data_IF_802204715276
#
_entry.id   IF_802204715276
#
_cell.length_a   1.000
_cell.length_b   1.000
_cell.length_c   1.000
_cell.angle_alpha   90.00
_cell.angle_beta   90.00
_cell.angle_gamma   90.00
#
_symmetry.space_group_name_H-M   'P 1'
#
loop_
_entity.id
_entity.type
_entity.pdbx_description
1 polymer ?
#
# COMPACT_ATOMS: atom_id res chain seq x y z
N UNK A 1 0.66 -15.70 14.07
CA UNK A 1 0.46 -14.52 13.73
C UNK A 1 0.33 -13.39 13.09
N UNK A 2 1.88 -13.45 12.72
CA UNK A 2 2.33 -12.74 11.15
C UNK A 2 1.84 -13.04 9.76
N UNK A 3 1.74 -14.78 9.84
CA UNK A 3 1.26 -15.47 8.34
C UNK A 3 0.30 -15.15 8.16
N UNK A 4 -1.25 -15.10 8.98
CA UNK A 4 -2.28 -15.00 8.89
C UNK A 4 -2.68 -13.83 8.38
N UNK A 5 -2.10 -12.62 8.90
CA UNK A 5 -2.04 -10.98 8.50
C UNK A 5 -1.57 -10.80 7.02
N UNK A 6 -0.15 -11.59 6.49
CA UNK A 6 0.26 -11.35 5.42
C UNK A 6 -0.58 -12.21 4.11
N UNK A 7 -1.64 -13.25 4.65
CA UNK A 7 -2.12 -13.59 3.75
C UNK A 7 -3.21 -12.91 3.69
N UNK A 8 -4.00 -12.42 4.71
CA UNK A 8 -5.37 -11.52 4.94
C UNK A 8 -4.61 -10.55 3.98
N UNK A 9 -3.55 -9.77 3.87
CA UNK A 9 -3.06 -8.88 2.95
C UNK A 9 -3.33 -8.71 1.39
N UNK A 10 -2.90 -9.94 1.24
CA UNK A 10 -3.04 -10.27 -0.15
C UNK A 10 -4.89 -10.65 -0.27
N UNK A 11 -5.32 -11.63 0.59
CA UNK A 11 -7.48 -11.48 0.21
C UNK A 11 -7.54 -10.41 0.31
N UNK A 12 -7.60 -9.07 0.98
CA UNK A 12 -7.98 -7.94 1.18
C UNK A 12 -7.34 -6.59 0.20
N UNK A 13 -6.43 -6.91 0.05
CA UNK A 13 -6.21 -6.20 -1.50
C UNK A 13 -6.85 -6.64 -2.94
N UNK A 14 -6.93 -8.01 -2.94
CA UNK A 14 -7.41 -8.78 -4.37
C UNK A 14 -9.34 -7.89 -3.98
N UNK A 15 -9.77 -7.58 -2.93
CA UNK A 15 -11.14 -7.83 -2.41
C UNK A 15 -11.55 -6.33 -2.84
N UNK A 16 -10.18 -5.44 -2.63
CA UNK A 16 -10.11 -4.09 -2.59
C UNK A 16 -9.75 -3.36 -4.12
N UNK A 17 -9.52 -4.49 -5.39
CA UNK A 17 -9.57 -4.03 -6.79
C UNK A 17 -10.99 -4.13 -7.20
N UNK A 18 -11.90 -4.87 -6.63
CA UNK A 18 -13.48 -4.68 -6.51
C UNK A 18 -14.38 -3.76 -5.91
N UNK A 19 -13.59 -2.87 -5.28
CA UNK A 19 -13.94 -1.50 -4.87
C UNK A 19 -13.58 -0.25 -5.41
N UNK A 20 -14.19 0.88 -4.86
CA UNK A 20 -13.86 2.01 -5.11
C UNK A 20 -14.29 2.79 -6.18
N UNK A 21 -13.61 3.29 -7.29
CA UNK A 21 -14.24 4.07 -8.14
C UNK A 21 -13.79 3.56 -9.57
N UNK A 22 -14.65 3.15 -10.15
CA UNK A 22 -14.57 2.14 -11.60
C UNK A 22 -14.25 2.95 -12.97
N UNK A 23 -15.95 3.39 -13.04
CA UNK A 23 -17.10 3.57 -13.60
C UNK A 23 -16.92 5.47 -13.53
N UNK A 24 -16.61 6.18 -14.41
CA UNK A 24 -16.69 7.86 -13.66
C UNK A 24 -17.10 8.78 -14.76
N UNK A 25 -17.94 9.34 -14.43
CA UNK A 25 -18.15 11.09 -15.07
C UNK A 25 -17.24 11.72 -15.22
N UNK A 26 -16.62 12.19 -16.33
CA UNK A 26 -15.43 13.47 -16.31
C UNK A 26 -16.36 13.96 -17.57
N UNK A 27 -16.50 15.49 -17.35
CA UNK A 27 -16.96 16.50 -18.22
C UNK A 27 -18.10 16.35 -18.94
N UNK A 28 -19.29 15.69 -18.12
CA UNK A 28 -20.17 14.68 -18.77
C UNK A 28 -20.23 13.60 -19.46
N UNK A 29 -19.09 12.94 -19.61
CA UNK A 29 -18.81 11.94 -20.37
C UNK A 29 -18.89 10.74 -19.74
N UNK A 30 -19.53 9.47 -19.31
CA UNK A 30 -18.82 8.14 -19.22
C UNK A 30 -17.69 8.11 -19.68
N UNK A 31 -16.73 7.25 -18.72
CA UNK A 31 -15.13 6.78 -18.71
C UNK A 31 -14.80 5.83 -17.68
N UNK A 32 -13.69 5.03 -17.93
CA UNK A 32 -13.10 4.75 -16.96
C UNK A 32 -12.15 5.06 -16.19
N UNK A 33 -11.90 4.74 -14.65
CA UNK A 33 -10.52 5.42 -14.11
C UNK A 33 -9.27 4.85 -14.65
N UNK A 34 -9.09 4.06 -15.39
CA UNK A 34 -8.00 3.47 -15.79
C UNK A 34 -7.86 4.34 -17.19
N UNK A 35 -8.75 4.55 -18.15
CA UNK A 35 -8.51 5.58 -19.39
C UNK A 35 -8.63 7.10 -18.85
N UNK A 36 -8.72 7.70 -18.07
CA UNK A 36 -8.36 9.11 -17.20
C UNK A 36 -7.17 8.88 -16.53
N UNK A 37 -6.67 7.75 -16.09
CA UNK A 37 -5.13 7.91 -15.22
C UNK A 37 -3.96 7.77 -16.21
N UNK A 38 -4.06 6.90 -17.17
CA UNK A 38 -3.05 5.97 -17.92
C UNK A 38 -2.19 5.62 -17.45
N UNK A 39 -0.69 6.12 -17.60
CA UNK A 39 0.19 5.75 -17.14
C UNK A 39 0.60 5.21 -15.74
N UNK A 40 -0.29 6.53 -15.24
CA UNK A 40 -0.22 5.96 -13.56
C UNK A 40 -0.91 5.26 -13.32
N UNK A 41 -2.28 4.66 -13.78
CA UNK A 41 -3.22 4.11 -13.47
C UNK A 41 -2.76 3.12 -12.46
N UNK A 42 -2.13 2.05 -13.13
CA UNK A 42 -1.54 0.72 -12.32
C UNK A 42 -0.91 1.26 -10.89
N UNK A 43 0.17 2.12 -10.59
CA UNK A 43 0.96 2.37 -9.61
C UNK A 43 -0.25 2.73 -8.63
N UNK A 44 -1.09 3.65 -8.78
CA UNK A 44 -2.58 4.29 -8.44
C UNK A 44 -3.29 3.14 -7.64
N UNK A 45 -3.84 2.32 -8.71
CA UNK A 45 -4.66 1.37 -8.14
C UNK A 45 -3.66 -0.06 -7.61
N UNK A 46 -2.48 -0.55 -7.69
CA UNK A 46 -2.12 -1.29 -6.76
C UNK A 46 -1.93 -0.98 -5.48
N UNK A 47 -1.59 0.60 -5.37
CA UNK A 47 -1.27 1.17 -4.03
C UNK A 47 -2.42 1.11 -2.95
N UNK A 48 -3.95 1.40 -4.00
CA UNK A 48 -5.03 1.87 -3.64
C UNK A 48 -5.48 0.07 -2.88
N UNK A 49 -5.74 -0.44 -3.83
CA UNK A 49 -5.64 -2.18 -3.30
C UNK A 49 -5.14 -2.22 -1.80
N UNK A 50 -3.70 -2.30 -1.84
CA UNK A 50 -2.88 -2.51 -0.52
C UNK A 50 -3.62 -1.43 0.49
N UNK A 51 -4.01 -0.07 0.59
CA UNK A 51 -4.15 0.37 1.52
C UNK A 51 -5.82 0.22 1.67
N UNK A 52 -6.53 0.57 0.88
CA UNK A 52 -7.76 -0.01 1.43
C UNK A 52 -8.21 -1.68 1.63
N UNK A 53 -7.04 -2.63 1.16
CA UNK A 53 -7.11 -3.56 2.24
C UNK A 53 -6.74 -3.43 3.88
N UNK A 54 -5.94 -2.62 3.88
CA UNK A 54 -5.69 -2.48 5.58
C UNK A 54 -6.65 -1.90 5.93
N UNK A 55 -7.26 -1.23 4.95
CA UNK A 55 -8.60 0.06 5.83
C UNK A 55 -9.78 -1.17 6.06
N UNK A 56 -9.99 -2.16 4.99
CA UNK A 56 -10.86 -2.98 4.87
C UNK A 56 -10.85 -3.78 6.22
N UNK A 57 -9.82 -4.46 6.75
CA UNK A 57 -9.45 -4.94 7.51
C UNK A 57 -9.68 -4.23 9.20
N UNK A 58 -9.72 -3.11 9.26
CA UNK A 58 -9.57 -2.86 10.18
C UNK A 58 -11.13 -2.41 10.70
N UNK A 59 -12.10 -1.80 9.34
CA UNK A 59 -13.26 -1.61 9.53
C UNK A 59 -13.91 -3.03 9.86
N UNK A 60 -13.66 -4.00 9.53
CA UNK A 60 -14.23 -5.54 9.98
C UNK A 60 -13.84 -5.96 11.21
N UNK A 61 -12.34 -5.39 11.63
CA UNK A 61 -12.29 -5.65 13.18
C UNK A 61 -12.51 -4.63 14.06
N UNK A 62 -13.33 -3.26 13.63
CA UNK A 62 -14.18 -2.58 14.77
C UNK A 62 -15.92 -3.22 14.02
N UNK A 63 -15.87 -3.81 13.16
CA UNK A 63 -17.49 -4.99 13.71
C UNK A 63 -17.60 -6.70 13.90
N UNK A 64 -16.56 -6.13 14.63
CA UNK A 64 -15.96 -7.88 15.48
C UNK A 64 -16.58 -8.93 14.60
N UNK A 65 -16.13 -8.70 13.06
CA UNK A 65 -16.00 -9.88 12.11
C UNK A 65 -14.10 -10.70 12.41
N UNK A 66 -13.10 -9.52 12.86
CA UNK A 66 -11.88 -9.89 12.97
C UNK A 66 -11.90 -9.68 14.60
N UNK A 67 -10.42 -10.35 14.60
CA UNK A 67 -10.34 -9.82 16.07
C UNK A 67 -9.92 -8.74 16.17
N UNK A 68 -10.61 -7.73 17.52
CA UNK A 68 -10.26 -6.59 17.35
C UNK A 68 -8.13 -6.58 18.39
N UNK A 69 -8.67 -7.36 19.15
CA UNK A 69 -7.60 -7.88 19.95
C UNK A 69 -5.87 -7.55 19.02
N UNK A 70 -6.18 -8.07 18.21
CA UNK A 70 -4.88 -8.31 16.90
C UNK A 70 -4.57 -7.35 16.27
N UNK A 71 -5.47 -6.24 16.19
CA UNK A 71 -5.38 -4.23 15.44
C UNK A 71 -3.70 -4.29 14.95
N UNK A 72 -2.69 -4.72 16.38
CA UNK A 72 -1.36 -3.98 16.40
C UNK A 72 -0.88 -4.76 15.37
N UNK A 73 -0.87 -6.27 15.68
CA UNK A 73 0.05 -7.69 14.94
C UNK A 73 -0.52 -7.36 13.63
N UNK A 74 -1.38 -7.19 13.12
CA UNK A 74 -2.41 -6.96 11.40
C UNK A 74 -1.28 -5.47 11.35
N UNK A 75 -1.34 -4.50 11.76
CA UNK A 75 -0.65 -2.92 11.29
C UNK A 75 0.98 -3.15 11.34
N UNK A 76 1.65 -3.61 12.12
CA UNK A 76 3.10 -4.22 12.06
C UNK A 76 3.31 -4.70 10.56
N UNK A 77 2.07 -6.38 10.85
CA UNK A 77 2.65 -6.91 9.49
C UNK A 77 2.46 -6.33 8.20
N UNK A 78 1.60 -5.23 8.18
CA UNK A 78 1.13 -4.66 6.74
C UNK A 78 2.17 -3.43 6.51
N UNK A 79 2.54 -2.88 7.50
CA UNK A 79 4.07 -2.40 7.40
C UNK A 79 4.61 -2.86 7.26
N UNK A 80 5.32 -4.37 7.89
CA UNK A 80 6.64 -4.72 7.20
C UNK A 80 6.25 -5.29 6.10
N UNK A 81 5.13 -5.29 5.23
CA UNK A 81 4.93 -6.05 4.05
C UNK A 81 5.58 -5.10 3.06
N UNK A 82 5.58 -3.79 3.40
CA UNK A 82 5.54 -2.45 2.08
C UNK A 82 6.83 -2.53 1.74
N UNK A 83 7.98 -3.26 2.99
CA UNK A 83 9.70 -3.59 2.58
C UNK A 83 9.67 -4.65 1.76
N UNK A 84 8.89 -5.83 1.59
CA UNK A 84 9.01 -6.74 0.49
C UNK A 84 8.88 -5.86 -0.28
N UNK A 85 7.38 -5.19 -0.28
CA UNK A 85 7.29 -5.15 -1.79
C UNK A 85 7.79 -3.99 -2.65
N UNK A 86 8.59 -3.02 -1.39
CA UNK A 86 9.40 -1.98 -2.08
C UNK A 86 10.87 -2.43 -2.84
N UNK A 87 11.04 -4.15 -2.18
CA UNK A 87 12.25 -4.72 -3.35
C UNK A 87 11.98 -4.74 -4.24
N UNK A 88 11.05 -4.78 -5.24
CA UNK A 88 10.31 -5.57 -6.69
C UNK A 88 11.27 -3.98 -7.25
N UNK A 89 11.03 -2.63 -6.86
CA UNK A 89 11.39 -1.35 -7.24
C UNK A 89 10.17 -0.40 -7.63
N UNK A 90 10.41 0.73 -7.59
CA UNK A 90 9.51 2.03 -7.84
C UNK A 90 9.17 2.15 -9.39
N UNK A 91 9.67 1.23 -10.25
CA UNK A 91 9.58 1.02 -11.61
C UNK A 91 8.13 0.59 -11.64
N UNK A 92 7.76 -1.04 -10.88
CA UNK A 92 6.72 -1.91 -11.42
C UNK A 92 5.30 -1.21 -10.06
N UNK A 93 4.09 -1.20 -10.49
CA UNK A 93 3.27 -0.85 -9.81
C UNK A 93 2.97 -1.12 -8.37
N UNK A 94 3.02 -2.48 -7.70
CA UNK A 94 3.34 -3.02 -6.52
C UNK A 94 4.42 -1.99 -5.70
N UNK A 95 5.83 -2.04 -6.49
CA UNK A 95 6.48 -1.28 -5.86
C UNK A 95 6.27 0.32 -5.77
N UNK A 96 5.64 0.81 -6.53
CA UNK A 96 5.63 2.40 -6.31
C UNK A 96 3.99 2.50 -5.28
N UNK A 97 3.48 1.11 -5.61
CA UNK A 97 2.45 1.49 -4.46
C UNK A 97 2.77 1.26 -2.90
N UNK A 98 3.34 0.32 -2.42
CA UNK A 98 4.55 0.35 -1.23
C UNK A 98 4.93 1.68 -0.95
N UNK A 99 5.93 2.08 -2.20
CA UNK A 99 7.00 3.21 -1.95
C UNK A 99 6.13 4.47 -1.18
N UNK A 100 4.54 4.89 -1.66
CA UNK A 100 3.86 5.88 -1.67
C UNK A 100 3.16 5.91 -0.51
N UNK A 101 2.97 4.61 -0.35
CA UNK A 101 2.30 4.42 1.19
C UNK A 101 3.67 4.70 2.60
N UNK A 102 4.50 3.77 2.05
CA UNK A 102 5.51 4.17 2.99
C UNK A 102 6.11 6.05 3.08
N UNK A 103 6.41 6.26 2.41
CA UNK A 103 7.07 7.83 2.41
C UNK A 103 4.97 9.08 2.92
N UNK A 104 3.99 8.52 2.62
CA UNK A 104 3.06 9.28 3.05
C UNK A 104 2.92 8.84 4.49
N UNK A 105 3.00 7.76 4.96
CA UNK A 105 3.10 6.91 5.98
C UNK A 105 4.27 8.04 7.37
N UNK A 106 5.37 8.12 6.34
CA UNK A 106 6.12 9.17 7.24
C UNK A 106 6.48 10.19 7.00
N UNK A 107 5.42 10.88 6.59
CA UNK A 107 4.63 12.83 6.56
C UNK A 107 3.98 12.81 7.63
N UNK A 108 2.97 11.87 8.02
CA UNK A 108 2.16 11.74 8.76
C UNK A 108 2.55 11.23 10.53
N UNK A 109 3.93 10.44 10.24
CA UNK A 109 4.80 10.24 11.56
C UNK A 109 4.10 9.37 12.06
N UNK A 110 3.55 8.10 11.26
CA UNK A 110 2.89 6.82 11.93
C UNK A 110 3.56 6.08 11.94
N UNK A 111 5.27 6.36 11.87
CA UNK A 111 6.17 5.17 12.39
C UNK A 111 7.23 6.06 12.57
N UNK A 112 8.52 5.88 13.37
CA UNK A 112 10.03 6.15 13.51
C UNK A 112 10.86 5.51 13.08
N UNK A 113 11.99 6.04 12.97
CA UNK A 113 13.35 5.20 12.54
C UNK A 113 13.79 5.02 13.54
N UNK A 114 14.89 4.64 14.01
CA UNK A 114 15.95 4.90 15.29
C UNK A 114 17.14 4.34 14.61
N UNK A 115 17.93 5.05 13.96
CA UNK A 115 18.86 4.97 13.45
C UNK A 115 20.42 4.36 14.16
N UNK A 116 20.42 4.13 15.86
CA UNK A 116 20.89 3.37 16.58
C UNK A 116 20.68 2.18 16.70
N UNK A 117 19.08 1.42 16.62
CA UNK A 117 19.47 0.29 16.95
C UNK A 117 18.79 -0.16 15.81
N UNK A 118 18.50 0.23 14.02
CA UNK A 118 18.24 0.06 12.94
C UNK A 118 16.16 -0.03 12.99
N UNK A 119 15.80 0.06 13.78
CA UNK A 119 14.55 -0.64 14.30
C UNK A 119 13.54 0.89 14.00
N UNK A 120 12.73 -0.18 12.92
CA UNK A 120 11.04 0.75 13.36
C UNK A 120 9.83 0.74 14.04
N UNK A 121 9.84 1.35 14.49
CA UNK A 121 8.34 1.53 15.63
C UNK A 121 6.94 1.89 14.68
N UNK A 122 5.86 1.22 15.19
CA UNK A 122 4.88 1.67 14.38
C UNK A 122 4.22 2.48 15.72
N UNK A 123 3.38 3.53 15.11
CA UNK A 123 2.41 4.53 16.25
C UNK A 123 1.14 4.04 15.47
N UNK A 124 0.44 3.43 16.10
CA UNK A 124 -0.97 2.14 15.73
C UNK A 124 -2.25 3.57 15.68
N UNK A 125 -2.13 4.61 16.32
CA UNK A 125 -3.39 5.80 15.97
C UNK A 125 -2.56 6.19 14.66
N UNK A 126 -1.65 7.12 14.63
CA UNK A 126 -0.95 7.81 13.45
C UNK A 126 -1.55 6.68 12.53
N UNK A 127 -0.95 5.44 12.55
CA UNK A 127 -1.28 4.72 11.24
C UNK A 127 -2.29 4.20 10.95
N UNK A 128 -3.63 4.09 11.99
CA UNK A 128 -4.90 3.90 11.33
C UNK A 128 -5.27 5.23 11.00
N UNK A 129 -5.14 6.20 11.39
CA UNK A 129 -5.63 7.40 11.00
C UNK A 129 -4.75 7.80 9.54
N UNK A 130 -3.32 7.45 8.72
CA UNK A 130 -2.79 7.67 8.00
C UNK A 130 -3.50 7.04 6.83
N UNK A 131 -3.96 5.28 7.39
CA UNK A 131 -4.59 4.95 6.37
C UNK A 131 -5.74 5.14 5.89
N UNK A 132 -6.42 5.27 6.82
CA UNK A 132 -7.62 6.16 6.25
C UNK A 132 -7.73 7.61 5.68
N UNK A 133 -6.87 8.27 5.94
CA UNK A 133 -6.68 9.53 5.12
C UNK A 133 -5.86 9.33 3.69
N UNK A 134 -4.99 7.86 3.13
CA UNK A 134 -4.73 7.81 2.16
C UNK A 134 -5.50 7.03 1.34
N UNK A 135 -6.31 6.42 1.40
CA UNK A 135 -7.58 5.88 0.59
C UNK A 135 -8.26 6.60 0.29
N UNK A 136 -8.76 7.55 1.05
CA UNK A 136 -9.61 8.58 0.53
C UNK A 136 -8.79 9.64 -0.48
N UNK A 137 -8.08 10.16 -0.21
CA UNK A 137 -6.88 10.67 -0.95
C UNK A 137 -6.86 10.46 -2.29
N UNK A 138 -6.50 8.62 -2.34
CA UNK A 138 -6.45 7.76 -3.83
C UNK A 138 -7.91 7.68 -4.28
N UNK A 139 -8.64 7.84 -3.47
CA UNK A 139 -9.90 7.50 -4.20
C UNK A 139 -10.77 8.38 -4.82
N UNK A 140 -10.22 9.69 -4.53
CA UNK A 140 -11.05 11.18 -4.83
C UNK A 140 -9.70 11.25 -6.05
N UNK A 141 -8.36 10.89 -6.15
CA UNK A 141 -7.95 10.94 -7.50
C UNK A 141 -8.57 10.45 -8.40
N UNK A 142 -8.97 8.96 -8.24
CA UNK A 142 -9.30 8.12 -9.19
C UNK A 142 -10.99 8.35 -9.38
N UNK A 143 -12.00 8.77 -8.98
CA UNK A 143 -13.37 9.41 -8.87
C UNK A 143 -13.24 10.93 -9.51
N UNK A 144 -12.35 11.99 -9.16
CA UNK A 144 -12.38 12.67 -10.57
C UNK A 144 -11.68 12.70 -11.47
N UNK A 145 -10.99 11.40 -11.99
CA UNK A 145 -10.33 11.02 -12.75
C UNK A 145 -9.12 12.07 -13.18
N UNK A 146 -8.37 12.18 -12.27
CA UNK A 146 -7.38 13.60 -12.21
C UNK A 146 -5.84 13.28 -12.29
N UNK A 147 -5.92 13.00 -13.82
CA UNK A 147 -4.57 12.47 -14.44
C UNK A 147 -2.98 13.40 -14.19
N UNK A 148 -3.15 14.94 -13.46
CA UNK A 148 -2.41 15.53 -12.87
C UNK A 148 -1.73 15.25 -11.90
N UNK A 149 -3.25 15.81 -11.30
CA UNK A 149 -2.96 14.95 -9.18
C UNK A 149 -2.37 13.63 -8.87
N UNK A 150 -2.33 12.77 -9.76
CA UNK A 150 -2.16 11.14 -9.88
C UNK A 150 -0.75 11.43 -10.20
N UNK A 151 -0.06 12.17 -11.21
CA UNK A 151 1.37 12.09 -11.57
C UNK A 151 2.18 13.39 -10.51
N UNK A 152 1.60 14.50 -10.17
CA UNK A 152 2.11 14.84 -8.55
C UNK A 152 2.15 14.06 -7.32
N UNK A 153 1.12 13.21 -7.02
CA UNK A 153 1.07 12.06 -5.92
C UNK A 153 2.27 11.17 -6.18
N UNK A 154 2.22 10.70 -7.10
CA UNK A 154 3.54 9.73 -7.76
C UNK A 154 4.99 10.42 -7.52
N UNK A 155 5.14 11.73 -7.78
CA UNK A 155 6.61 12.24 -8.14
C UNK A 155 6.42 12.65 -7.00
N UNK A 156 5.43 12.82 -5.73
CA UNK A 156 6.38 13.19 -4.48
C UNK A 156 6.39 12.00 -3.32
N UNK A 157 5.82 10.76 -3.83
CA UNK A 157 5.76 9.76 -2.59
C UNK A 157 5.83 8.37 -3.28
N UNK A 158 5.70 8.34 -4.68
CA UNK A 158 6.30 6.48 -5.10
C UNK A 158 7.72 6.69 -5.54
N UNK A 159 8.52 7.26 -4.54
CA UNK A 159 10.11 7.18 -5.00
C UNK A 159 10.82 6.54 -3.50
N UNK A 160 11.62 6.03 -4.01
CA UNK A 160 12.58 5.10 -3.18
C UNK A 160 13.53 5.47 -1.77
N UNK A 161 12.81 5.97 -0.89
CA UNK A 161 13.55 6.49 0.18
C UNK A 161 15.29 5.99 0.80
N UNK A 162 16.07 7.00 0.97
CA UNK A 162 16.97 6.65 1.49
C UNK A 162 17.69 5.50 2.27
N UNK A 163 16.53 5.84 3.36
CA UNK A 163 16.91 4.92 4.82
C UNK A 163 16.45 3.36 4.24
N UNK A 164 15.18 3.01 3.21
CA UNK A 164 14.68 2.42 2.35
C UNK A 164 16.08 1.25 1.62
N UNK A 165 16.47 2.36 0.66
CA UNK A 165 17.53 1.85 -0.49
C UNK A 165 18.79 1.18 0.68
N UNK A 166 19.70 1.86 2.10
CA UNK A 166 19.60 1.64 2.63
C UNK A 166 19.81 0.01 3.31
N UNK A 167 18.56 -0.07 3.72
CA UNK A 167 17.69 -1.07 4.05
C UNK A 167 18.10 -2.23 2.78
N UNK A 168 17.03 -2.38 2.00
CA UNK A 168 17.64 -3.14 0.88
C UNK A 168 19.01 -3.80 0.71
N UNK A 169 20.06 -2.61 0.68
CA UNK A 169 21.28 -3.70 0.29
C UNK A 169 21.65 -4.10 1.25
N UNK A 170 21.14 -4.16 2.93
CA UNK A 170 21.48 -5.01 3.76
C UNK A 170 20.75 -6.34 3.72
N UNK A 171 20.18 -6.26 3.14
CA UNK A 171 18.80 -7.42 2.86
C UNK A 171 19.26 -8.06 1.51
N UNK A 172 20.29 -7.70 0.56
CA UNK A 172 21.10 -8.15 -0.61
C UNK A 172 21.21 -9.76 0.02
N UNK A 173 21.46 -10.82 0.67
CA UNK A 173 21.47 -12.21 0.61
C UNK A 173 20.01 -12.46 0.97
N UNK A 174 19.02 -11.82 1.03
CA UNK A 174 17.62 -12.37 1.32
C UNK A 174 17.07 -12.48 -0.30
N UNK A 175 16.37 -13.56 -0.32
CA UNK A 175 15.95 -12.92 -2.09
C UNK A 175 14.42 -12.02 -2.00
N UNK A 176 14.65 -12.15 -3.15
CA UNK A 176 13.38 -10.93 -3.21
C UNK A 176 11.78 -11.53 -3.20
N UNK A 177 11.92 -12.62 -4.03
CA UNK A 177 10.76 -13.69 -4.52
C UNK A 177 11.80 -15.40 -4.36
N UNK A 178 10.50 -16.08 -5.10
CA UNK A 178 10.62 -17.69 -5.20
C UNK A 178 10.73 -17.72 -6.67
N UNK A 179 11.52 -19.09 -6.85
CA UNK A 179 11.40 -19.22 -8.33
C UNK A 179 10.92 -20.60 -8.31
N UNK A 180 9.18 -20.50 -8.45
CA UNK A 180 8.58 -22.59 -8.83
C UNK A 180 9.40 -23.09 -9.06
N UNK A 181 9.36 -24.73 -8.68
CA UNK A 181 9.67 -25.61 -9.60
C UNK A 181 8.34 -26.42 -9.31
N UNK A 182 8.03 -26.26 -10.05
CA UNK A 182 6.51 -27.39 -10.40
C UNK A 182 6.42 -29.04 -10.62
N UNK A 183 6.73 -29.80 -9.99
CA UNK A 183 7.19 -31.28 -10.42
C UNK A 183 5.27 -31.78 -11.17
N UNK A 184 6.33 -32.60 -11.93
CA UNK A 184 4.51 -33.14 -13.08
C UNK A 184 4.52 -33.98 -11.88
N UNK A 185 3.27 -34.06 -11.85
CA UNK A 185 1.94 -35.39 -11.20
C UNK A 185 1.78 -36.56 -12.19
#
# INVERSE_FOLDING_TARGET
MAERYFFNETLFHELSHGLGPGTIIKDGKTTTVSEQLQETYSKIEEGKADVMGAYNMLFLMDKDVLPKSEKNNMLVTYFAGLFRSMRFGVHEAHGAGAAFQYNYFKEKQAFSFDSSTQRYTVNFDKMTQAITDLVRDICMIQALGDYQQSKDFLAKYAVMADEVAALNQKMAQIPTDIRPNYPKI
#
